data_IF_391830654553
#
_entry.id   IF_391830654553
#
_cell.length_a   1.000
_cell.length_b   1.000
_cell.length_c   1.000
_cell.angle_alpha   90.00
_cell.angle_beta   90.00
_cell.angle_gamma   90.00
#
_symmetry.space_group_name_H-M   'P 1'
#
loop_
_entity.id
_entity.type
_entity.pdbx_description
1 polymer ?
#
# COMPACT_ATOMS: atom_id res chain seq x y z
N UNK A 1 7.46 -16.01 16.99
CA UNK A 1 6.45 -15.29 16.80
C UNK A 1 5.34 -15.47 17.26
N UNK A 2 4.18 -14.06 18.13
CA UNK A 2 3.05 -14.70 18.12
C UNK A 2 2.13 -14.89 17.35
N UNK A 3 1.01 -15.72 17.76
CA UNK A 3 -0.09 -16.49 16.77
C UNK A 3 -0.88 -15.38 16.10
N UNK A 4 -1.31 -14.09 16.62
CA UNK A 4 -2.19 -13.25 15.81
C UNK A 4 -0.73 -12.57 14.86
N UNK A 5 0.02 -12.20 15.50
CA UNK A 5 1.09 -12.23 14.14
C UNK A 5 1.45 -12.36 13.16
N UNK A 6 1.65 -13.67 13.45
CA UNK A 6 1.88 -14.54 12.05
C UNK A 6 0.55 -14.73 11.43
N UNK A 7 -0.82 -14.49 12.26
CA UNK A 7 -2.15 -14.72 11.29
C UNK A 7 -2.25 -13.31 10.39
N UNK A 8 -1.48 -11.80 10.86
CA UNK A 8 -1.98 -10.84 10.29
C UNK A 8 -0.97 -11.03 9.14
N UNK A 9 0.17 -10.95 9.00
CA UNK A 9 0.95 -11.53 8.18
C UNK A 9 0.65 -12.57 7.32
N UNK A 10 0.27 -13.83 7.20
CA UNK A 10 -0.59 -14.34 6.60
C UNK A 10 -1.57 -14.27 5.67
N UNK A 11 -2.47 -13.11 6.44
CA UNK A 11 -3.72 -12.65 5.97
C UNK A 11 -3.18 -11.82 4.84
N UNK A 12 -2.09 -10.67 5.10
CA UNK A 12 -1.60 -9.88 4.25
C UNK A 12 -0.98 -10.65 2.98
N UNK A 13 -0.70 -11.52 3.24
CA UNK A 13 0.21 -12.00 1.86
C UNK A 13 -0.70 -12.19 0.72
N UNK A 14 -0.07 -11.35 -0.63
CA UNK A 14 -0.30 -10.96 -1.66
C UNK A 14 -0.93 -12.48 -2.68
N UNK A 15 0.37 -13.63 -2.44
CA UNK A 15 0.41 -15.01 -3.03
C UNK A 15 -1.03 -15.52 -2.26
N UNK A 16 -1.01 -15.75 -1.20
CA UNK A 16 -2.04 -16.37 -0.26
C UNK A 16 -3.42 -15.69 -0.61
N UNK A 17 -3.75 -14.82 -0.77
CA UNK A 17 -4.33 -13.80 -1.19
C UNK A 17 -5.18 -14.31 -2.62
N UNK A 18 -4.62 -14.39 -3.48
CA UNK A 18 -4.61 -14.73 -5.08
C UNK A 18 -4.72 -16.07 -4.95
N UNK A 19 -4.29 -17.01 -4.45
CA UNK A 19 -4.79 -18.33 -4.30
C UNK A 19 -6.38 -18.65 -3.42
N UNK A 20 -6.73 -17.90 -3.12
CA UNK A 20 -8.75 -17.92 -2.54
C UNK A 20 -9.58 -16.71 -3.73
N UNK A 21 -8.77 -16.11 -4.10
CA UNK A 21 -9.74 -15.47 -5.38
C UNK A 21 -9.30 -16.05 -7.06
N UNK A 22 -8.25 -16.23 -7.41
CA UNK A 22 -8.27 -16.57 -8.35
C UNK A 22 -7.82 -18.14 -8.57
N UNK A 23 -8.31 -18.76 -9.96
CA UNK A 23 -8.14 -19.83 -10.12
C UNK A 23 -7.38 -19.60 -11.81
N UNK A 24 -6.47 -20.68 -11.80
CA UNK A 24 -5.62 -20.37 -13.12
C UNK A 24 -5.17 -21.92 -13.47
N UNK A 25 -5.42 -22.06 -14.89
CA UNK A 25 -5.10 -23.14 -15.62
C UNK A 25 -4.02 -22.51 -16.71
N UNK A 26 -3.51 -23.63 -17.61
CA UNK A 26 -2.68 -23.13 -18.50
C UNK A 26 -2.91 -22.46 -19.84
N UNK A 27 -4.20 -21.98 -19.67
CA UNK A 27 -5.19 -21.19 -21.19
C UNK A 27 -6.26 -20.35 -20.37
N UNK A 28 -6.76 -20.30 -19.00
CA UNK A 28 -8.09 -19.88 -18.69
C UNK A 28 -7.41 -19.36 -17.00
N UNK A 29 -7.82 -17.94 -16.83
CA UNK A 29 -7.79 -17.36 -15.71
C UNK A 29 -9.29 -16.98 -15.53
N UNK A 30 -9.29 -17.25 -14.24
CA UNK A 30 -11.05 -17.02 -13.80
C UNK A 30 -10.62 -16.25 -12.12
N UNK A 31 -11.37 -15.22 -11.89
CA UNK A 31 -11.21 -14.07 -11.06
C UNK A 31 -12.69 -13.84 -10.97
N UNK A 32 -13.51 -13.91 -9.67
CA UNK A 32 -14.80 -14.34 -8.92
C UNK A 32 -15.87 -14.84 -10.42
N UNK A 33 -16.42 -14.54 -10.99
CA UNK A 33 -17.36 -15.02 -12.14
C UNK A 33 -16.75 -14.75 -13.43
N UNK A 34 -15.57 -13.98 -13.89
CA UNK A 34 -15.36 -13.80 -14.96
C UNK A 34 -14.21 -14.79 -15.51
N UNK A 35 -14.44 -15.21 -16.80
CA UNK A 35 -13.39 -16.61 -17.75
C UNK A 35 -12.31 -15.21 -18.31
N UNK A 36 -11.40 -15.96 -18.79
CA UNK A 36 -10.44 -15.30 -19.52
C UNK A 36 -9.63 -16.16 -20.50
N UNK A 37 -10.27 -16.61 -21.13
CA UNK A 37 -9.41 -17.39 -22.42
C UNK A 37 -8.11 -17.44 -22.80
N UNK A 38 -6.77 -17.56 -22.85
CA UNK A 38 -5.62 -16.84 -23.55
C UNK A 38 -4.95 -18.12 -23.61
N UNK A 39 -3.69 -18.14 -24.71
CA UNK A 39 -2.71 -18.91 -25.06
C UNK A 39 -1.63 -18.43 -24.63
N UNK A 40 -0.81 -16.89 -24.66
CA UNK A 40 0.15 -16.66 -24.51
C UNK A 40 0.04 -15.03 -23.66
N UNK A 41 -0.33 -14.89 -22.25
CA UNK A 41 -0.38 -13.66 -21.74
C UNK A 41 0.75 -12.98 -20.92
N UNK A 42 0.54 -11.56 -21.17
CA UNK A 42 1.90 -10.90 -20.67
C UNK A 42 1.08 -10.76 -19.26
N UNK A 43 2.11 -10.75 -18.08
CA UNK A 43 2.39 -10.66 -16.91
C UNK A 43 3.01 -9.22 -17.05
N UNK A 44 2.43 -8.12 -16.34
CA UNK A 44 2.72 -6.82 -15.74
C UNK A 44 2.72 -6.89 -14.42
N UNK A 45 3.83 -6.84 -13.48
CA UNK A 45 3.80 -7.15 -12.21
C UNK A 45 4.42 -5.83 -11.86
N UNK A 46 3.89 -4.67 -10.75
CA UNK A 46 4.32 -3.33 -10.45
C UNK A 46 3.84 -3.03 -9.23
N UNK A 47 4.61 -2.75 -8.34
CA UNK A 47 4.37 -2.43 -6.91
C UNK A 47 5.43 -2.46 -6.05
N UNK A 48 4.93 -2.65 -4.51
CA UNK A 48 5.67 -2.89 -3.16
C UNK A 48 5.73 -4.42 -3.56
N UNK A 49 4.48 -5.12 -4.00
CA UNK A 49 3.77 -6.60 -3.45
C UNK A 49 4.12 -7.11 -5.20
N UNK A 50 4.86 -6.85 -6.09
CA UNK A 50 4.47 -7.35 -7.24
C UNK A 50 5.78 -8.57 -7.43
N UNK A 51 6.56 -8.92 -6.85
CA UNK A 51 7.26 -10.05 -6.82
C UNK A 51 6.66 -11.36 -6.03
N UNK A 52 5.78 -11.38 -5.26
CA UNK A 52 4.94 -12.21 -4.60
C UNK A 52 3.62 -12.31 -5.65
N UNK A 53 3.07 -11.35 -5.93
CA UNK A 53 1.71 -11.62 -7.40
C UNK A 53 2.23 -12.07 -8.05
N UNK A 54 3.60 -11.44 -8.86
CA UNK A 54 4.11 -12.21 -9.63
C UNK A 54 3.96 -14.07 -9.57
N UNK A 55 4.68 -14.37 -8.91
CA UNK A 55 4.95 -16.10 -8.29
C UNK A 55 3.62 -16.60 -7.95
N UNK A 56 2.78 -16.29 -7.88
CA UNK A 56 0.83 -16.77 -8.30
C UNK A 56 1.22 -17.43 -9.50
N UNK A 57 1.34 -16.77 -10.69
CA UNK A 57 1.37 -16.52 -12.01
C UNK A 57 2.85 -17.78 -12.27
N UNK A 58 3.52 -16.88 -12.27
CA UNK A 58 5.03 -17.34 -12.70
C UNK A 58 5.07 -18.70 -12.53
N UNK A 59 4.61 -19.32 -11.18
CA UNK A 59 5.06 -20.86 -10.97
C UNK A 59 4.18 -22.08 -11.59
N UNK A 60 2.90 -21.22 -12.29
CA UNK A 60 1.77 -22.38 -12.53
C UNK A 60 2.01 -22.38 -14.05
N UNK A 61 2.42 -21.03 -14.77
CA UNK A 61 2.19 -21.13 -16.27
C UNK A 61 3.30 -21.10 -17.34
N UNK A 62 3.23 -22.20 -18.25
CA UNK A 62 4.43 -22.36 -18.86
C UNK A 62 5.04 -21.62 -20.14
N UNK A 63 4.16 -21.28 -19.94
CA UNK A 63 4.27 -19.87 -21.77
C UNK A 63 3.67 -18.29 -21.40
N UNK A 64 4.50 -17.82 -21.39
CA UNK A 64 4.10 -15.98 -21.02
C UNK A 64 4.83 -15.26 -21.65
N UNK A 65 5.16 -13.96 -21.76
CA UNK A 65 5.90 -12.63 -21.43
C UNK A 65 5.67 -12.28 -20.27
N UNK A 66 6.57 -11.84 -19.30
CA UNK A 66 6.86 -10.86 -18.37
C UNK A 66 7.85 -9.68 -18.29
N UNK A 67 7.17 -9.31 -17.24
CA UNK A 67 7.97 -7.86 -16.49
C UNK A 67 7.57 -7.49 -14.93
N UNK A 68 8.47 -7.80 -14.21
CA UNK A 68 8.43 -7.44 -12.90
C UNK A 68 9.06 -5.93 -12.58
N UNK A 69 7.94 -4.87 -12.24
CA UNK A 69 8.77 -3.57 -11.55
C UNK A 69 8.84 -3.57 -10.11
N UNK A 70 9.67 -3.62 -9.01
CA UNK A 70 9.86 -3.40 -7.44
C UNK A 70 10.49 -2.54 -7.51
N UNK A 71 10.80 -1.73 -6.06
CA UNK A 71 11.50 -1.09 -5.08
C UNK A 71 12.95 -1.54 -4.80
N UNK A 72 13.56 -0.83 -5.20
CA UNK A 72 15.27 -0.94 -4.92
C UNK A 72 15.49 -1.85 -3.28
N UNK A 73 16.38 -2.83 -3.82
CA UNK A 73 16.45 -2.93 -2.05
C UNK A 73 15.78 -4.32 -1.80
N UNK A 74 14.64 -4.22 -2.21
CA UNK A 74 13.83 -6.00 -1.81
C UNK A 74 14.58 -7.18 -3.02
N UNK A 75 14.80 -7.98 -1.83
CA UNK A 75 15.50 -9.10 -1.67
C UNK A 75 14.50 -10.67 -2.20
N UNK A 76 13.40 -10.07 -2.20
CA UNK A 76 12.42 -11.39 -2.60
C UNK A 76 12.74 -12.08 -4.56
N UNK A 77 12.96 -13.04 -4.46
CA UNK A 77 13.18 -13.93 -5.58
C UNK A 77 12.38 -14.36 -6.24
N UNK A 78 12.41 -14.26 -7.81
CA UNK A 78 10.72 -15.21 -8.46
C UNK A 78 10.80 -16.70 -8.77
N UNK A 79 9.83 -16.86 -8.57
CA UNK A 79 9.46 -18.59 -8.96
C UNK A 79 9.37 -18.51 -10.56
N UNK A 80 10.42 -18.43 -11.34
CA UNK A 80 9.76 -18.05 -12.60
C UNK A 80 10.95 -16.99 -13.39
N UNK A 81 10.58 -16.92 -15.11
CA UNK A 81 11.46 -16.51 -15.54
C UNK A 81 11.08 -15.35 -16.20
N UNK A 82 11.13 -13.93 -15.59
CA UNK A 82 10.76 -12.59 -15.88
C UNK A 82 11.97 -11.57 -15.81
N UNK A 83 11.61 -10.50 -16.93
CA UNK A 83 12.64 -9.60 -16.48
C UNK A 83 12.17 -8.79 -15.43
N UNK A 84 13.19 -7.93 -14.77
CA UNK A 84 12.66 -7.12 -13.10
C UNK A 84 13.24 -5.87 -13.89
N UNK A 85 12.64 -5.51 -13.05
CA UNK A 85 13.33 -3.82 -13.07
C UNK A 85 13.30 -3.02 -11.57
N UNK A 86 14.37 -3.31 -10.60
CA UNK A 86 14.32 -2.35 -10.00
C UNK A 86 14.57 -0.78 -9.60
N UNK A 87 13.33 -0.29 -9.04
CA UNK A 87 12.61 0.97 -9.14
C UNK A 87 12.80 1.86 -7.98
N UNK A 88 12.75 3.09 -8.04
CA UNK A 88 12.99 4.20 -6.79
C UNK A 88 11.60 3.97 -6.08
N UNK A 89 11.40 4.61 -5.10
CA UNK A 89 10.43 4.96 -4.06
C UNK A 89 10.96 5.31 -2.83
N UNK A 90 10.26 6.41 -2.42
CA UNK A 90 8.95 7.10 -2.56
C UNK A 90 8.95 7.75 -3.61
N UNK A 91 9.89 8.22 -4.41
CA UNK A 91 9.47 9.94 -5.31
C UNK A 91 10.22 9.03 -7.29
N UNK A 92 9.93 9.16 -7.89
CA UNK A 92 10.31 8.82 -8.97
C UNK A 92 11.68 9.13 -9.58
N UNK A 93 12.64 8.42 -9.98
CA UNK A 93 13.95 8.76 -10.65
C UNK A 93 13.81 8.26 -12.01
N UNK A 94 15.52 8.56 -12.42
CA UNK A 94 15.69 8.09 -14.02
C UNK A 94 15.17 5.97 -13.97
N UNK A 95 15.30 5.74 -13.13
CA UNK A 95 15.20 4.05 -12.82
C UNK A 95 13.28 4.09 -13.12
N UNK A 96 12.66 4.87 -12.28
CA UNK A 96 10.93 4.89 -12.84
C UNK A 96 10.95 5.34 -14.34
N UNK A 97 11.60 6.38 -14.94
CA UNK A 97 11.52 6.74 -16.21
C UNK A 97 12.33 5.87 -17.55
N UNK A 98 12.82 4.61 -17.13
CA UNK A 98 12.97 3.26 -17.79
C UNK A 98 11.98 2.37 -17.45
N UNK A 99 11.63 1.97 -16.75
CA UNK A 99 10.55 1.16 -16.16
C UNK A 99 9.51 1.42 -16.69
N UNK A 100 8.80 2.66 -16.99
CA UNK A 100 7.46 3.78 -17.72
C UNK A 100 7.77 3.02 -19.17
N UNK A 101 9.18 3.15 -19.62
CA UNK A 101 9.02 2.81 -20.64
C UNK A 101 9.15 1.83 -21.41
N UNK A 102 9.80 1.13 -20.36
CA UNK A 102 9.81 -0.65 -21.12
C UNK A 102 8.48 -1.15 -20.93
N UNK A 103 8.01 -1.41 -19.67
CA UNK A 103 6.23 -1.37 -19.90
C UNK A 103 5.40 -1.06 -20.99
N UNK A 104 5.44 0.27 -21.52
CA UNK A 104 5.20 0.37 -22.76
C UNK A 104 5.47 -0.05 -24.15
N UNK A 105 7.05 -0.36 -24.09
CA UNK A 105 7.28 -0.92 -25.13
C UNK A 105 6.81 -2.49 -24.79
N UNK A 106 6.54 -3.50 -23.77
CA UNK A 106 6.37 -4.77 -23.82
C UNK A 106 5.01 -4.60 -24.15
N UNK A 107 4.35 -3.66 -24.12
CA UNK A 107 2.18 -4.02 -24.72
C UNK A 107 2.28 -3.64 -26.11
N UNK A 108 3.42 -2.64 -26.66
CA UNK A 108 3.37 -2.08 -28.07
C UNK A 108 4.04 -3.04 -29.06
N UNK A 109 4.88 -3.82 -28.15
CA UNK A 109 5.99 -4.65 -29.40
C UNK A 109 5.92 -6.31 -29.39
N UNK A 110 5.54 -6.58 -27.68
CA UNK A 110 5.32 -7.98 -27.52
C UNK A 110 4.10 -8.70 -28.01
N UNK A 111 4.13 -10.00 -28.81
CA UNK A 111 3.21 -11.03 -29.09
C UNK A 111 2.20 -11.30 -27.42
N UNK A 112 1.29 -10.82 -27.36
CA UNK A 112 0.30 -11.97 -25.95
C UNK A 112 -1.14 -11.84 -26.49
N UNK A 113 -2.01 -12.36 -26.04
CA UNK A 113 -3.59 -12.46 -26.11
C UNK A 113 -4.26 -11.92 -24.89
N UNK A 114 -3.72 -11.96 -23.90
CA UNK A 114 -4.21 -10.91 -23.03
C UNK A 114 -3.09 -10.50 -22.12
N UNK A 115 -3.62 -9.31 -21.12
CA UNK A 115 -2.55 -9.29 -19.99
C UNK A 115 -3.26 -9.45 -19.07
N UNK A 116 -2.30 -9.41 -17.88
CA UNK A 116 -2.50 -9.84 -16.83
C UNK A 116 -1.94 -8.77 -15.97
N UNK A 117 -2.23 -7.66 -15.50
CA UNK A 117 -2.05 -6.13 -14.60
C UNK A 117 -1.93 -6.78 -13.53
N UNK A 118 -1.00 -7.13 -12.55
CA UNK A 118 -0.54 -6.92 -10.90
C UNK A 118 -0.13 -6.09 -10.37
N UNK A 119 -1.00 -5.42 -9.80
CA UNK A 119 -0.62 -3.82 -9.11
C UNK A 119 -1.16 -3.70 -7.68
N UNK A 120 0.21 -2.65 -7.30
CA UNK A 120 0.24 -2.54 -5.73
C UNK A 120 0.43 -1.50 -5.17
N UNK A 121 0.41 -0.88 -4.34
CA UNK A 121 0.86 -0.04 -3.74
C UNK A 121 2.44 0.84 -4.02
N UNK A 122 2.62 2.02 -4.57
CA UNK A 122 3.84 2.34 -4.94
C UNK A 122 4.43 2.79 -6.36
N UNK A 123 3.33 2.02 -6.97
CA UNK A 123 3.55 2.17 -8.34
C UNK A 123 3.57 3.33 -9.19
N UNK A 124 2.85 4.32 -8.47
CA UNK A 124 2.87 5.95 -8.56
C UNK A 124 4.60 6.42 -9.32
N UNK A 125 5.20 5.99 -8.43
CA UNK A 125 6.56 6.50 -8.32
C UNK A 125 7.72 5.27 -8.62
N UNK A 126 7.33 3.64 -8.81
CA UNK A 126 7.93 3.12 -9.61
C UNK A 126 8.11 2.97 -11.25
N UNK A 127 7.07 3.62 -11.74
CA UNK A 127 6.62 3.39 -13.10
C UNK A 127 6.13 4.55 -13.76
N UNK A 128 6.73 5.31 -14.31
CA UNK A 128 6.13 6.71 -15.01
C UNK A 128 6.92 6.54 -16.72
N UNK A 129 6.27 7.49 -17.46
CA UNK A 129 6.53 7.56 -18.88
C UNK A 129 6.06 9.23 -18.97
N UNK A 130 6.78 9.70 -18.43
CA UNK A 130 6.61 11.55 -18.92
C UNK A 130 5.93 11.53 -20.19
N UNK A 131 5.10 12.60 -20.49
CA UNK A 131 5.05 13.24 -21.91
C UNK A 131 6.06 14.75 -21.74
N UNK A 132 6.03 15.28 -20.51
CA UNK A 132 7.45 16.38 -20.61
C UNK A 132 8.32 15.75 -20.69
N UNK A 133 9.86 16.43 -20.78
CA UNK A 133 11.02 16.24 -20.54
C UNK A 133 11.37 15.40 -19.33
N UNK A 134 12.02 14.82 -18.92
CA UNK A 134 11.98 13.97 -17.40
C UNK A 134 12.89 14.89 -16.67
N UNK A 135 13.60 16.16 -16.87
CA UNK A 135 13.75 17.35 -15.75
C UNK A 135 12.93 18.16 -15.71
N UNK A 136 11.47 18.21 -16.37
CA UNK A 136 10.61 19.24 -15.80
C UNK A 136 9.40 18.21 -15.67
N UNK A 137 9.02 17.45 -15.79
CA UNK A 137 8.02 16.83 -15.15
C UNK A 137 8.51 16.43 -13.56
N UNK A 138 10.05 16.10 -13.19
CA UNK A 138 10.59 16.32 -11.92
C UNK A 138 10.12 17.73 -10.72
N UNK A 139 10.41 18.62 -11.68
CA UNK A 139 9.92 19.86 -11.12
C UNK A 139 8.74 20.06 -10.49
N UNK A 140 7.76 19.93 -11.56
CA UNK A 140 6.02 19.80 -11.17
C UNK A 140 6.06 18.60 -10.04
N UNK A 141 6.50 17.47 -10.12
CA UNK A 141 6.25 16.81 -9.46
C UNK A 141 6.20 17.15 -8.08
N UNK A 142 7.91 17.53 -7.63
CA UNK A 142 8.30 17.82 -6.69
C UNK A 142 7.53 19.16 -6.19
N UNK A 143 7.60 20.18 -6.75
CA UNK A 143 6.65 21.48 -6.34
C UNK A 143 5.00 21.33 -5.71
N UNK A 144 4.73 20.25 -6.95
CA UNK A 144 2.85 19.49 -6.49
C UNK A 144 3.19 18.84 -5.13
N UNK A 145 4.10 18.04 -4.84
CA UNK A 145 4.10 17.41 -3.28
C UNK A 145 4.34 18.46 -2.34
N UNK A 146 5.35 19.03 -2.53
CA UNK A 146 5.63 20.59 -1.52
C UNK A 146 5.00 21.60 -1.15
N UNK A 147 3.48 21.42 -2.81
CA UNK A 147 2.65 22.74 -2.31
C UNK A 147 1.44 22.76 -0.71
N UNK A 148 1.30 21.61 -0.79
CA UNK A 148 0.45 21.04 0.70
C UNK A 148 -1.24 20.95 -0.17
N UNK A 149 -1.20 20.86 -1.05
CA UNK A 149 -2.66 20.47 -2.04
C UNK A 149 -2.77 18.89 -1.84
N UNK A 150 -4.34 19.02 -1.75
CA UNK A 150 -4.52 17.00 -1.73
C UNK A 150 -4.07 15.94 -2.62
N UNK A 151 -3.72 14.57 -1.99
CA UNK A 151 -3.27 13.95 -3.31
C UNK A 151 -4.04 13.87 -4.47
N UNK A 152 -5.72 14.28 -4.18
CA UNK A 152 -6.45 13.64 -5.26
C UNK A 152 -5.68 15.01 -6.07
N UNK A 153 -5.84 16.18 -6.20
CA UNK A 153 -5.00 17.46 -7.27
C UNK A 153 -3.61 17.01 -7.66
N UNK A 154 -3.01 16.63 -6.77
CA UNK A 154 -1.77 16.06 -7.18
C UNK A 154 -1.97 14.78 -8.54
N UNK A 155 -2.52 13.78 -8.29
CA UNK A 155 -3.27 12.89 -9.41
C UNK A 155 -3.58 13.48 -10.35
N UNK A 156 -4.56 14.46 -10.45
CA UNK A 156 -5.15 15.03 -11.79
C UNK A 156 -3.65 15.25 -12.53
N UNK A 157 -3.27 15.81 -11.88
CA UNK A 157 -2.10 16.68 -12.49
C UNK A 157 -1.27 15.71 -13.58
N UNK A 158 -0.99 15.06 -12.58
CA UNK A 158 -0.19 13.25 -12.53
C UNK A 158 0.03 12.88 -14.01
N UNK A 159 -1.53 12.62 -13.95
CA UNK A 159 -2.50 11.15 -15.11
C UNK A 159 -2.08 12.82 -16.26
N UNK A 160 -2.68 13.77 -16.54
CA UNK A 160 -2.59 14.20 -17.69
C UNK A 160 -1.05 14.70 -17.89
N UNK A 161 -0.03 14.41 -17.25
CA UNK A 161 1.25 14.55 -18.07
C UNK A 161 2.39 13.28 -17.93
N UNK A 162 1.55 12.19 -17.76
CA UNK A 162 1.70 10.84 -17.88
C UNK A 162 1.72 10.19 -19.57
N UNK A 163 2.17 9.45 -20.13
CA UNK A 163 1.83 8.29 -21.30
C UNK A 163 1.34 7.36 -20.88
N UNK A 164 0.85 6.54 -18.94
CA UNK A 164 0.78 5.40 -19.28
C UNK A 164 -0.39 5.33 -17.88
N UNK A 165 -0.22 6.56 -17.32
CA UNK A 165 -1.37 6.53 -15.84
C UNK A 165 -2.99 7.17 -16.45
N UNK A 166 -3.93 7.07 -15.44
CA UNK A 166 -5.28 7.83 -16.13
C UNK A 166 -5.85 6.94 -17.00
N UNK A 167 -5.79 5.51 -17.27
CA UNK A 167 -6.40 4.60 -18.59
C UNK A 167 -5.17 4.78 -19.41
N UNK A 168 -4.26 5.48 -19.95
CA UNK A 168 -3.80 5.56 -20.97
C UNK A 168 -2.50 4.07 -21.10
N UNK A 169 -2.26 3.30 -20.02
CA UNK A 169 -1.93 2.05 -19.81
C UNK A 169 -2.56 1.23 -20.82
N UNK A 170 -4.01 1.37 -20.74
CA UNK A 170 -4.92 0.32 -21.08
C UNK A 170 -5.37 0.82 -22.94
N UNK A 171 -5.31 1.85 -22.62
CA UNK A 171 -5.09 2.49 -24.26
C UNK A 171 -4.57 1.87 -25.09
N UNK A 172 -3.29 1.72 -24.61
CA UNK A 172 -1.82 1.16 -25.46
C UNK A 172 -2.05 -0.69 -25.58
N UNK A 173 -2.95 -1.28 -24.77
CA UNK A 173 -2.94 -3.04 -24.87
C UNK A 173 -3.45 -3.26 -25.93
N UNK A 174 -3.58 -4.35 -27.00
CA UNK A 174 -4.04 -4.75 -27.96
C UNK A 174 -4.87 -5.91 -27.55
N UNK A 175 -5.06 -6.13 -26.20
CA UNK A 175 -5.74 -7.16 -25.74
C UNK A 175 -6.60 -6.53 -24.65
N UNK A 176 -7.37 -7.62 -24.09
CA UNK A 176 -8.27 -7.27 -22.65
C UNK A 176 -7.57 -7.47 -21.50
N UNK A 177 -7.56 -6.78 -20.85
CA UNK A 177 -6.73 -6.54 -19.47
C UNK A 177 -7.52 -6.92 -18.12
N UNK A 178 -6.47 -7.69 -17.70
CA UNK A 178 -6.87 -8.19 -15.78
C UNK A 178 -6.48 -7.49 -14.72
N UNK A 179 -6.66 -6.83 -14.61
CA UNK A 179 -5.94 -5.76 -13.49
C UNK A 179 -6.46 -6.33 -12.28
N UNK A 180 -5.53 -6.63 -11.21
CA UNK A 180 -5.36 -7.20 -9.76
C UNK A 180 -5.02 -6.47 -8.86
N UNK A 181 -5.45 -6.11 -8.29
CA UNK A 181 -5.28 -4.61 -7.21
C UNK A 181 -5.29 -5.42 -5.76
N UNK A 182 -3.20 -5.01 -5.23
CA UNK A 182 -3.55 -5.39 -3.61
C UNK A 182 -3.64 -3.63 -3.12
N UNK A 183 -4.31 -3.29 -2.57
CA UNK A 183 -4.69 -1.78 -2.19
C UNK A 183 -3.87 -1.04 -0.57
N UNK A 184 -2.88 -0.61 -0.88
CA UNK A 184 -2.97 0.46 0.46
C UNK A 184 -3.28 1.72 0.89
N UNK A 185 -4.46 1.96 -0.33
CA UNK A 185 -5.14 2.81 -0.38
C UNK A 185 -6.42 2.99 0.71
N UNK A 186 -7.00 4.40 1.47
CA UNK A 186 -8.24 4.11 1.92
C UNK A 186 -9.20 4.31 0.39
N UNK A 187 -10.55 3.84 1.56
CA UNK A 187 -11.25 3.67 0.18
C UNK A 187 -11.07 3.16 -0.72
N UNK A 188 -10.37 1.87 -0.87
CA UNK A 188 -10.12 1.40 -2.31
C UNK A 188 -10.31 2.01 -3.70
N UNK A 189 -10.13 3.40 -4.03
CA UNK A 189 -10.44 3.87 -4.83
C UNK A 189 -9.26 3.39 -5.91
N UNK A 190 -9.65 2.26 -6.66
CA UNK A 190 -8.86 2.20 -7.76
C UNK A 190 -8.25 2.88 -8.63
N UNK A 191 -8.74 4.01 -9.04
CA UNK A 191 -8.57 5.23 -10.29
C UNK A 191 -6.90 5.78 -9.43
N UNK A 192 -6.61 5.27 -7.95
CA UNK A 192 -5.81 6.26 -7.05
C UNK A 192 -4.58 5.12 -7.10
N UNK A 193 -4.49 3.62 -7.41
CA UNK A 193 -3.76 2.55 -7.19
C UNK A 193 -2.87 3.36 -8.04
N UNK A 194 -1.45 2.97 -7.97
CA UNK A 194 -0.63 3.61 -9.26
C UNK A 194 -1.10 4.36 -10.45
N UNK A 195 -1.90 5.35 -9.88
CA UNK A 195 -2.70 6.62 -10.32
C UNK A 195 -3.11 6.00 -11.54
N UNK A 196 -4.00 4.90 -11.45
CA UNK A 196 -5.17 4.09 -12.38
C UNK A 196 -4.61 4.05 -13.73
N UNK A 197 -3.83 3.29 -14.37
CA UNK A 197 -2.96 3.23 -15.51
C UNK A 197 -4.22 2.81 -16.10
N UNK A 198 -5.01 1.54 -15.38
CA UNK A 198 -5.82 1.30 -16.31
C UNK A 198 -7.39 1.25 -15.89
N UNK A 199 -7.46 2.53 -15.24
CA UNK A 199 -8.77 2.88 -14.76
C UNK A 199 -9.12 4.31 -15.74
N UNK A 200 -10.11 4.76 -16.04
CA UNK A 200 -10.70 5.54 -16.76
C UNK A 200 -10.79 6.69 -15.78
N UNK A 201 -10.30 8.06 -15.92
CA UNK A 201 -9.80 8.65 -15.50
C UNK A 201 -11.09 10.07 -16.09
N UNK A 202 -11.80 10.29 -15.60
CA UNK A 202 -13.16 11.13 -15.33
C UNK A 202 -12.42 13.01 -15.25
N UNK A 203 -11.30 12.89 -14.55
CA UNK A 203 -10.72 14.32 -14.13
C UNK A 203 -9.84 14.98 -15.44
N UNK A 204 -10.09 16.14 -16.07
CA UNK A 204 -9.98 16.90 -17.48
C UNK A 204 -8.72 17.69 -17.59
N UNK A 205 -8.07 17.62 -18.73
CA UNK A 205 -6.84 18.49 -18.68
C UNK A 205 -7.06 20.41 -18.46
N UNK A 206 -8.83 20.61 -18.12
CA UNK A 206 -9.19 22.03 -17.73
C UNK A 206 -8.98 21.92 -16.68
N UNK A 207 -8.96 21.00 -15.12
CA UNK A 207 -8.82 21.14 -14.37
C UNK A 207 -7.74 20.25 -13.75
N UNK A 208 -7.03 20.30 -14.26
CA UNK A 208 -5.54 19.90 -13.89
C UNK A 208 -4.81 21.22 -14.58
N UNK A 209 -4.83 21.97 -15.26
CA UNK A 209 -4.07 23.26 -15.54
C UNK A 209 -4.83 24.69 -15.06
N UNK A 210 -5.79 24.46 -14.16
CA UNK A 210 -6.59 25.50 -13.35
C UNK A 210 -6.00 24.60 -11.86
N UNK A 211 -4.99 23.76 -11.49
CA UNK A 211 -4.24 23.45 -10.39
C UNK A 211 -2.93 23.68 -10.45
N UNK A 212 -2.43 24.11 -11.74
CA UNK A 212 -1.17 24.37 -11.95
C UNK A 212 -0.92 25.84 -12.36
N UNK A 213 -2.20 26.64 -12.76
CA UNK A 213 -2.27 28.05 -12.47
C UNK A 213 -2.46 28.24 -10.89
N UNK A 214 -3.17 27.86 -10.59
CA UNK A 214 -3.40 28.57 -8.98
C UNK A 214 -2.00 28.07 -8.18
N UNK A 215 -1.28 26.99 -8.19
CA UNK A 215 0.52 26.90 -8.17
C UNK A 215 1.30 27.49 -9.03
N UNK A 216 1.00 28.40 -9.56
CA UNK A 216 1.98 29.03 -10.81
C UNK A 216 3.15 28.31 -10.95
N UNK A 217 2.55 27.07 -11.39
CA UNK A 217 3.81 25.96 -12.14
C UNK A 217 3.61 25.94 -13.64
N UNK A 218 4.85 25.97 -14.41
CA UNK A 218 5.26 26.11 -15.89
C UNK A 218 4.78 24.51 -16.61
N UNK A 219 4.86 24.37 -17.56
CA UNK A 219 4.53 22.97 -18.60
C UNK A 219 3.06 22.55 -18.73
N UNK A 220 2.00 23.56 -18.60
CA UNK A 220 0.84 23.36 -19.00
C UNK A 220 1.05 23.17 -20.55
N UNK A 221 1.29 23.25 -21.74
CA UNK A 221 1.80 23.04 -23.00
C UNK A 221 1.84 21.21 -22.81
N UNK A 222 2.39 20.53 -21.93
CA UNK A 222 2.51 19.15 -21.68
C UNK A 222 0.78 18.69 -21.21
N UNK A 223 0.29 19.14 -21.43
CA UNK A 223 -1.39 18.46 -20.39
C UNK A 223 -1.90 17.67 -21.74
N UNK A 224 -2.26 16.92 -21.48
CA UNK A 224 -3.10 15.93 -22.65
C UNK A 224 -4.03 14.90 -21.88
N UNK A 225 -5.32 15.00 -22.80
CA UNK A 225 -6.29 14.65 -21.89
C UNK A 225 -6.31 13.27 -22.02
N UNK A 226 -6.72 12.56 -21.00
CA UNK A 226 -6.85 10.98 -20.85
C UNK A 226 -7.98 10.16 -20.99
N UNK A 227 -8.25 8.99 -21.42
CA UNK A 227 -9.28 8.14 -21.52
C UNK A 227 -10.99 8.76 -20.76
N UNK A 228 -11.99 8.84 -20.99
CA UNK A 228 -12.65 8.96 -19.94
C UNK A 228 -13.75 7.89 -20.11
N UNK A 229 -13.38 6.58 -21.16
CA UNK A 229 -13.78 5.39 -20.93
C UNK A 229 -13.01 4.21 -21.37
N UNK A 230 -12.91 2.64 -20.91
CA UNK A 230 -12.58 1.92 -21.28
C UNK A 230 -12.89 0.40 -21.17
N UNK A 231 -13.12 0.07 -22.74
CA UNK A 231 -14.12 -1.35 -22.83
C UNK A 231 -12.87 -2.17 -22.26
N UNK A 232 -11.77 -2.51 -22.40
CA UNK A 232 -11.06 -4.12 -22.82
C UNK A 232 -10.55 -4.17 -21.01
N UNK A 233 -11.05 -3.62 -19.96
CA UNK A 233 -10.48 -3.42 -18.89
C UNK A 233 -11.19 -4.51 -17.84
N UNK A 234 -10.61 -5.23 -17.15
CA UNK A 234 -12.04 -5.64 -15.86
C UNK A 234 -10.80 -5.42 -14.64
N UNK A 235 -11.05 -4.88 -13.37
CA UNK A 235 -10.32 -4.77 -12.35
C UNK A 235 -10.82 -5.51 -11.19
N UNK A 236 -9.92 -6.02 -10.17
CA UNK A 236 -10.00 -6.71 -9.14
C UNK A 236 -9.27 -6.42 -8.18
N UNK A 237 -10.29 -6.17 -7.05
CA UNK A 237 -9.36 -5.63 -6.00
C UNK A 237 -8.98 -7.56 -4.82
N UNK A 238 -7.76 -7.69 -5.05
CA UNK A 238 -7.27 -9.08 -4.65
C UNK A 238 -7.16 -8.97 -3.05
N UNK A 239 -6.71 -7.80 -2.58
CA UNK A 239 -6.43 -7.40 -0.54
C UNK A 239 -6.59 -6.19 -1.01
N UNK A 240 -6.79 -5.96 0.66
CA UNK A 240 -6.67 -4.71 1.23
C UNK A 240 -6.64 -4.99 2.96
N UNK A 241 -6.78 -3.46 3.21
CA UNK A 241 -6.52 -3.84 5.07
C UNK A 241 -7.66 -4.20 5.29
N UNK A 242 -8.75 -4.30 5.18
CA UNK A 242 -10.14 -4.62 5.33
C UNK A 242 -10.37 -6.38 5.09
N UNK A 243 -9.82 -6.83 3.70
CA UNK A 243 -10.37 -8.65 3.90
C UNK A 243 -8.76 -9.08 5.28
N UNK A 244 -7.77 -8.44 5.19
CA UNK A 244 -7.12 -8.65 6.70
C UNK A 244 -8.21 -8.77 8.16
N UNK A 245 -8.60 -7.99 8.38
CA UNK A 245 -9.33 -8.01 9.57
C UNK A 245 -10.68 -8.77 9.48
N UNK A 246 -11.23 -8.71 8.46
CA UNK A 246 -12.23 -9.98 8.52
C UNK A 246 -12.01 -11.20 8.56
N UNK A 247 -10.30 -11.75 8.07
CA UNK A 247 -9.86 -13.10 7.77
C UNK A 247 -9.04 -13.00 9.44
N UNK A 248 -9.22 -12.26 10.29
CA UNK A 248 -8.67 -12.33 11.72
C UNK A 248 -9.60 -13.68 12.42
N UNK A 249 -10.45 -13.27 12.42
CA UNK A 249 -11.95 -14.48 12.80
C UNK A 249 -11.36 -14.25 14.64
N UNK A 250 -11.24 -13.29 15.51
CA UNK A 250 -11.10 -13.44 16.72
C UNK A 250 -12.92 -13.31 17.58
N UNK A 251 -12.23 -14.35 18.68
CA UNK A 251 -13.30 -14.24 19.81
C UNK A 251 -14.05 -12.60 19.74
N UNK A 252 -15.37 -12.54 19.86
CA UNK A 252 -16.04 -11.15 19.99
C UNK A 252 -15.06 -9.78 19.84
N UNK A 253 -14.58 -10.51 18.29
CA UNK A 253 -14.28 -9.19 17.35
C UNK A 253 -15.13 -8.40 16.69
N UNK A 254 -14.89 -6.90 16.78
CA UNK A 254 -15.81 -5.83 16.53
C UNK A 254 -14.41 -4.54 15.24
N UNK A 255 -14.82 -5.03 13.81
CA UNK A 255 -13.93 -3.95 13.23
C UNK A 255 -14.71 -2.95 13.51
N UNK A 256 -14.06 -1.66 13.83
CA UNK A 256 -14.22 -0.55 14.32
C UNK A 256 -13.87 0.79 12.91
N UNK A 257 -13.02 0.14 12.51
CA UNK A 257 -12.78 1.33 11.25
C UNK A 257 -11.26 0.54 9.76
N UNK A 258 -11.31 0.54 9.34
CA UNK A 258 -10.15 0.12 8.13
C UNK A 258 -9.62 1.13 7.57
N UNK A 259 -9.91 2.69 8.21
CA UNK A 259 -9.02 4.27 7.50
C UNK A 259 -8.64 4.38 8.19
N UNK A 260 -8.40 4.03 9.66
CA UNK A 260 -7.50 4.91 10.40
C UNK A 260 -6.31 6.12 9.80
N UNK A 261 -6.50 7.25 10.72
CA UNK A 261 -5.89 8.36 9.79
C UNK A 261 -5.24 9.24 10.83
N UNK A 262 -4.62 10.22 10.80
CA UNK A 262 -4.36 11.22 11.53
C UNK A 262 -2.88 10.63 12.51
N UNK A 263 -2.62 11.21 13.64
CA UNK A 263 -1.59 11.70 14.21
C UNK A 263 -1.98 10.63 15.36
N UNK A 264 -0.83 9.55 15.03
CA UNK A 264 -0.52 8.42 15.78
C UNK A 264 -0.47 7.91 17.42
N UNK A 265 -0.11 9.39 18.05
CA UNK A 265 0.05 9.74 19.44
C UNK A 265 -1.63 9.38 19.72
N UNK A 266 -2.11 10.40 18.77
CA UNK A 266 -3.88 10.52 19.18
C UNK A 266 -5.00 9.42 19.04
N UNK A 267 -4.56 8.75 18.12
CA UNK A 267 -5.12 6.99 17.91
C UNK A 267 -4.36 6.18 18.89
N UNK A 268 -3.57 6.27 19.75
CA UNK A 268 -2.96 5.59 20.77
C UNK A 268 -3.74 5.89 22.11
N UNK A 269 -3.81 7.05 22.11
CA UNK A 269 -5.17 7.70 23.17
C UNK A 269 -6.87 7.65 23.30
N UNK A 270 -7.13 7.40 21.78
CA UNK A 270 -8.02 7.02 21.68
C UNK A 270 -8.78 5.88 22.21
N UNK A 271 -7.63 4.79 21.57
CA UNK A 271 -7.67 3.18 22.07
C UNK A 271 -7.27 3.02 23.83
N UNK A 272 -6.69 3.94 24.31
CA UNK A 272 -6.53 4.04 25.39
C UNK A 272 -8.31 4.00 26.40
N UNK A 273 -8.70 5.62 25.56
CA UNK A 273 -10.38 5.80 25.83
C UNK A 273 -10.89 4.62 26.09
N UNK A 274 -11.45 4.16 25.15
CA UNK A 274 -11.70 3.00 24.37
C UNK A 274 -12.03 2.05 25.50
N UNK A 275 -10.62 1.83 26.04
CA UNK A 275 -10.38 0.60 27.33
C UNK A 275 -11.25 0.89 28.66
N UNK A 276 -10.92 2.44 29.17
CA UNK A 276 -11.03 3.25 29.88
C UNK A 276 -12.91 3.43 30.31
N UNK A 277 -13.44 3.38 29.19
CA UNK A 277 -14.71 3.83 29.60
C UNK A 277 -15.29 2.82 30.57
N UNK A 278 -16.35 3.58 30.80
CA UNK A 278 -17.38 2.78 32.00
C UNK A 278 -18.09 1.31 31.21
N UNK A 279 -18.83 1.79 30.24
CA UNK A 279 -19.81 2.04 29.47
C UNK A 279 -19.60 1.06 27.80
N UNK A 280 -18.98 0.30 27.25
CA UNK A 280 -19.31 0.02 25.89
C UNK A 280 -19.91 -0.93 25.20
N UNK A 281 -20.52 -0.63 24.22
CA UNK A 281 -21.59 -1.60 23.36
C UNK A 281 -21.27 -3.05 23.45
N UNK A 282 -19.75 -3.56 23.43
CA UNK A 282 -19.33 -4.95 22.99
C UNK A 282 -19.87 -5.93 24.50
N UNK A 283 -19.98 -7.06 24.46
CA UNK A 283 -19.90 -8.35 24.91
C UNK A 283 -18.70 -8.87 25.63
N UNK A 284 -18.13 -8.37 26.54
CA UNK A 284 -16.62 -8.81 27.19
C UNK A 284 -16.80 -10.88 27.48
N UNK A 285 -15.36 -10.59 27.54
CA UNK A 285 -14.30 -10.42 26.61
C UNK A 285 -14.82 -9.77 25.40
N UNK A 286 -14.27 -8.59 24.76
CA UNK A 286 -14.20 -8.26 23.59
C UNK A 286 -12.74 -7.93 22.58
N UNK A 287 -12.60 -8.27 21.18
CA UNK A 287 -11.56 -7.53 20.35
C UNK A 287 -12.28 -6.50 19.61
N UNK A 288 -11.72 -5.18 20.29
CA UNK A 288 -11.24 -4.28 18.72
C UNK A 288 -10.22 -4.34 17.79
N UNK A 289 -10.86 -3.95 16.33
CA UNK A 289 -9.61 -4.39 14.76
C UNK A 289 -9.93 -3.01 14.37
N UNK A 290 -8.63 -2.39 14.33
CA UNK A 290 -8.61 -1.51 13.09
C UNK A 290 -7.55 -1.57 12.10
N UNK A 291 -7.70 -1.12 11.18
CA UNK A 291 -6.98 -0.97 9.89
C UNK A 291 -6.74 0.85 9.37
N UNK A 292 -5.30 0.93 9.09
CA UNK A 292 -4.79 1.99 8.59
C UNK A 292 -3.83 2.48 8.57
N UNK A 293 -3.18 4.37 8.44
CA UNK A 293 -2.15 4.46 8.09
C UNK A 293 -2.09 5.91 8.87
N UNK A 294 -2.16 5.56 10.42
CA UNK A 294 -1.72 7.05 11.02
C UNK A 294 -0.07 7.61 10.89
N UNK A 295 -0.19 8.68 10.96
CA UNK A 295 0.99 9.19 10.70
C UNK A 295 1.91 10.09 11.83
N UNK A 296 2.69 10.69 11.43
CA UNK A 296 3.46 11.22 12.84
C UNK A 296 4.02 12.09 12.43
N UNK A 297 3.40 13.45 13.17
CA UNK A 297 4.58 14.95 12.84
C UNK A 297 5.49 14.89 13.36
N UNK A 298 7.13 14.79 12.79
CA UNK A 298 8.19 14.95 13.11
C UNK A 298 8.28 16.20 13.47
N UNK A 299 8.77 16.96 14.76
CA UNK A 299 9.69 18.00 15.37
C UNK A 299 10.47 17.67 16.85
N UNK A 300 11.85 18.68 16.37
CA UNK A 300 12.45 18.75 17.30
C UNK A 300 13.75 17.39 17.04
N UNK A 301 13.94 16.55 18.12
CA UNK A 301 14.95 15.63 17.62
C UNK A 301 14.13 14.10 17.06
N UNK A 302 14.78 13.67 16.35
CA UNK A 302 14.02 12.63 15.74
C UNK A 302 14.88 11.03 16.04
N UNK A 303 14.33 10.06 16.87
CA UNK A 303 15.22 8.71 17.36
C UNK A 303 14.87 8.16 16.04
N UNK A 304 15.05 6.66 17.13
CA UNK A 304 14.61 5.68 16.08
C UNK A 304 13.21 5.14 16.45
N UNK A 305 12.31 5.32 16.06
CA UNK A 305 10.74 5.41 16.25
C UNK A 305 9.52 4.97 14.80
N UNK A 306 8.87 4.44 14.92
CA UNK A 306 7.16 4.73 14.08
C UNK A 306 6.10 4.48 14.54
N UNK A 307 5.08 4.92 13.87
CA UNK A 307 3.80 5.20 14.09
C UNK A 307 3.19 3.89 14.94
N UNK A 308 3.61 3.01 14.59
CA UNK A 308 2.85 1.40 15.57
C UNK A 308 3.63 1.65 16.54
N UNK A 309 4.78 1.95 16.98
CA UNK A 309 5.52 2.57 18.55
C UNK A 309 5.03 3.48 19.00
N UNK A 310 4.76 4.82 18.50
CA UNK A 310 3.86 5.55 19.02
C UNK A 310 2.52 5.51 19.47
N UNK A 311 2.01 4.70 18.54
CA UNK A 311 0.17 4.42 19.19
C UNK A 311 0.40 3.11 20.50
N UNK A 312 1.49 2.24 20.38
CA UNK A 312 1.85 1.40 21.39
C UNK A 312 1.53 2.38 22.96
N UNK A 313 2.92 3.29 22.94
CA UNK A 313 3.80 4.00 23.73
C UNK A 313 2.52 5.02 24.28
N UNK A 314 1.70 5.60 23.25
CA UNK A 314 0.63 6.67 23.73
C UNK A 314 -0.59 5.74 24.35
N UNK A 315 -0.56 4.74 23.61
CA UNK A 315 -1.95 4.06 24.48
C UNK A 315 -1.66 3.33 26.53
N UNK A 316 -0.47 2.71 26.54
CA UNK A 316 0.15 2.66 27.71
C UNK A 316 0.21 4.54 28.98
N UNK A 317 0.53 5.34 27.98
CA UNK A 317 0.50 6.64 29.08
C UNK A 317 -1.10 6.31 29.36
N UNK A 318 -1.68 6.20 29.31
CA UNK A 318 -3.45 6.63 29.12
C UNK A 318 -4.25 5.23 29.60
N UNK A 319 -3.95 3.92 29.45
CA UNK A 319 -4.69 2.92 29.77
C UNK A 319 -4.55 2.72 31.31
N UNK A 320 -5.68 2.76 31.75
CA UNK A 320 -5.75 2.53 33.65
C UNK A 320 -6.00 0.93 33.69
N UNK A 321 -6.28 -0.03 33.21
CA UNK A 321 -6.32 -1.19 33.26
C UNK A 321 -5.43 -2.14 32.70
N UNK A 322 -4.67 -3.14 33.60
CA UNK A 322 -3.37 -3.89 32.94
C UNK A 322 -4.23 -5.48 32.45
N UNK A 323 -5.63 -5.82 32.03
CA UNK A 323 -5.88 -6.74 31.69
C UNK A 323 -6.28 -6.12 30.07
N UNK A 324 -5.17 -6.35 29.39
CA UNK A 324 -4.95 -5.78 27.69
C UNK A 324 -3.92 -6.86 27.08
N UNK A 325 -4.43 -6.69 25.46
CA UNK A 325 -3.41 -6.60 24.78
C UNK A 325 -3.42 -6.18 23.78
N UNK A 326 -2.41 -5.23 23.33
CA UNK A 326 -2.16 -4.32 22.31
C UNK A 326 -1.69 -4.72 20.86
N UNK A 327 -2.12 -4.84 19.62
CA UNK A 327 -1.16 -5.33 18.96
C UNK A 327 -1.06 -4.57 17.89
N UNK A 328 0.23 -3.52 17.38
CA UNK A 328 0.23 -2.47 16.33
C UNK A 328 1.14 -2.95 15.14
N UNK A 329 0.98 -3.66 13.55
CA UNK A 329 1.87 -4.36 13.03
C UNK A 329 1.58 -3.80 11.62
N UNK A 330 2.55 -3.35 11.14
CA UNK A 330 3.02 -3.14 10.19
C UNK A 330 3.16 -3.99 9.22
N UNK A 331 2.09 -4.44 7.91
CA UNK A 331 2.34 -5.27 7.00
C UNK A 331 2.98 -5.58 6.03
N UNK A 332 3.67 -4.49 5.74
CA UNK A 332 5.32 -4.26 5.01
C UNK A 332 6.07 -5.04 5.78
N UNK A 333 6.31 -4.91 7.33
CA UNK A 333 7.38 -5.57 7.83
C UNK A 333 7.86 -4.55 8.56
N UNK A 334 8.12 -3.28 8.60
CA UNK A 334 8.81 -1.73 8.87
C UNK A 334 7.83 -1.09 9.04
N UNK A 335 8.14 -0.45 10.55
CA UNK A 335 7.52 0.86 11.06
C UNK A 335 8.56 2.49 11.47
N UNK A 336 8.46 2.58 10.54
CA UNK A 336 8.86 4.35 10.54
C UNK A 336 10.69 3.68 10.32
N UNK A 337 11.78 4.60 10.90
CA UNK A 337 13.14 4.12 10.43
C UNK A 337 13.57 3.19 11.44
N UNK A 338 12.80 2.15 11.37
CA UNK A 338 13.23 1.24 12.69
C UNK A 338 13.46 -0.55 11.59
N UNK A 339 13.64 -1.36 12.51
CA UNK A 339 14.33 -2.77 11.85
C UNK A 339 12.73 -3.42 12.44
N UNK A 340 11.46 -2.79 13.30
CA UNK A 340 10.34 -3.57 13.34
C UNK A 340 9.17 -3.23 12.56
N UNK A 341 8.52 -4.17 12.20
CA UNK A 341 7.10 -4.30 12.31
C UNK A 341 6.17 -3.37 12.79
N UNK A 342 6.68 -3.53 14.23
CA UNK A 342 5.21 -2.73 15.05
C UNK A 342 5.85 -3.66 16.82
N UNK A 343 4.42 -3.50 17.34
CA UNK A 343 4.97 -4.09 19.04
C UNK A 343 3.32 -4.73 19.51
N UNK A 344 3.75 -5.18 20.56
CA UNK A 344 2.79 -5.96 21.14
C UNK A 344 3.31 -5.30 22.52
N UNK A 345 2.15 -4.88 23.23
CA UNK A 345 2.14 -4.04 24.61
C UNK A 345 0.93 -4.99 25.65
N UNK A 346 1.21 -5.41 26.80
CA UNK A 346 -0.16 -5.63 27.43
C UNK A 346 0.41 -5.30 29.15
N UNK A 347 0.09 -5.79 29.82
CA UNK A 347 0.04 -4.59 31.75
C UNK A 347 1.16 -5.70 31.69
N UNK A 348 1.80 -5.84 31.27
CA UNK A 348 3.49 -6.50 32.07
C UNK A 348 4.48 -5.41 31.31
N UNK A 349 3.92 -4.78 30.60
CA UNK A 349 4.98 -3.36 29.71
C UNK A 349 4.92 -2.56 30.82
N UNK A 350 5.67 -2.50 31.79
CA UNK A 350 5.81 -1.42 32.92
C UNK A 350 7.09 -0.51 32.13
N UNK A 351 6.74 0.89 31.90
CA UNK A 351 7.20 2.16 31.97
C UNK A 351 6.96 2.94 32.53
N UNK A 352 7.37 3.90 32.50
CA UNK A 352 6.98 5.29 33.82
C UNK A 352 6.57 6.41 32.40
N UNK A 353 5.49 7.00 33.27
CA UNK A 353 4.58 8.19 32.11
C UNK A 353 6.04 8.78 31.71
N UNK A 354 6.84 8.97 32.55
CA UNK A 354 8.21 10.39 32.35
C UNK A 354 8.64 9.43 31.10
N UNK A 355 9.11 8.51 30.95
CA UNK A 355 9.95 7.91 30.08
C UNK A 355 8.96 7.87 28.27
N UNK A 356 7.94 7.63 29.08
CA UNK A 356 6.91 6.97 27.79
C UNK A 356 6.49 9.00 26.74
N UNK A 357 6.57 9.58 27.78
CA UNK A 357 6.15 11.07 27.30
C UNK A 357 7.22 11.55 26.70
N UNK A 358 8.83 11.57 27.19
CA UNK A 358 10.29 11.73 26.53
C UNK A 358 10.52 10.98 25.41
N UNK A 359 10.34 9.62 25.40
CA UNK A 359 10.04 8.86 24.25
C UNK A 359 8.99 9.42 22.76
N UNK A 360 7.70 9.70 22.73
CA UNK A 360 7.29 10.52 22.25
C UNK A 360 7.92 11.87 21.74
N UNK A 361 8.23 12.62 22.57
CA UNK A 361 8.91 13.71 21.96
C UNK A 361 9.68 13.87 21.30
N UNK A 362 10.96 12.65 21.24
CA UNK A 362 12.05 12.58 20.49
C UNK A 362 11.79 11.66 19.44
N UNK A 363 10.88 11.18 19.21
CA UNK A 363 10.03 10.18 18.01
C UNK A 363 11.26 9.09 18.23
N UNK A 364 11.21 8.47 19.53
CA UNK A 364 12.53 7.46 19.79
C UNK A 364 11.52 6.01 20.13
N UNK A 365 10.43 5.83 19.68
CA UNK A 365 9.52 4.73 20.46
C UNK A 365 9.96 3.48 20.90
N UNK A 366 10.80 3.16 19.78
CA UNK A 366 11.67 1.60 19.73
C UNK A 366 12.44 1.74 20.78
N UNK A 367 13.36 2.66 20.76
CA UNK A 367 14.22 2.40 21.24
C UNK A 367 14.04 2.39 22.80
N UNK A 368 12.71 2.62 23.58
CA UNK A 368 12.07 2.45 24.77
C UNK A 368 11.54 1.03 24.55
N UNK A 369 10.79 1.14 23.70
CA UNK A 369 10.04 -0.74 23.85
C UNK A 369 10.84 -1.66 23.64
N UNK A 370 12.30 -1.57 23.05
CA UNK A 370 13.78 -2.69 23.03
C UNK A 370 13.24 -2.60 24.45
N UNK A 371 13.59 -2.18 25.37
CA UNK A 371 14.00 -2.33 26.84
C UNK A 371 12.78 -2.94 27.52
N UNK A 372 12.18 -3.40 27.02
CA UNK A 372 10.04 -4.03 27.32
C UNK A 372 10.52 -5.64 26.38
N UNK A 373 11.00 -5.56 25.58
CA UNK A 373 10.73 -6.58 24.70
C UNK A 373 9.45 -6.64 24.17
N UNK A 374 8.83 -5.38 24.06
CA UNK A 374 7.84 -5.22 22.99
C UNK A 374 7.76 -5.35 21.72
N UNK A 375 9.10 -5.50 21.10
CA UNK A 375 8.90 -5.47 19.66
C UNK A 375 8.87 -6.55 18.63
N UNK A 376 8.06 -6.25 17.63
CA UNK A 376 7.94 -7.33 16.52
C UNK A 376 8.91 -7.25 15.47
N UNK A 377 9.71 -7.64 15.45
CA UNK A 377 10.73 -7.88 14.18
C UNK A 377 10.67 -8.95 13.07
N UNK A 378 9.81 -8.83 12.10
CA UNK A 378 9.76 -10.01 10.92
C UNK A 378 10.31 -9.65 9.90
N UNK A 379 11.26 -8.49 9.34
CA UNK A 379 11.75 -8.20 7.85
C UNK A 379 10.58 -8.09 7.25
N UNK A 380 11.22 -7.26 5.73
CA UNK A 380 10.66 -7.01 4.83
C UNK A 380 9.49 -8.28 4.52
N UNK A 381 8.11 -8.04 4.62
CA UNK A 381 7.43 -8.88 4.10
C UNK A 381 7.45 -8.96 2.43
N UNK A 382 7.21 -8.61 1.73
CA UNK A 382 6.94 -7.90 0.65
C UNK A 382 5.34 -7.74 -0.22
N UNK A 383 4.90 -7.16 0.49
CA UNK A 383 3.51 -6.43 0.41
C UNK A 383 3.33 -5.58 1.25
N UNK A 384 2.09 -4.45 0.87
CA UNK A 384 1.87 -3.65 1.89
C UNK A 384 0.31 -3.32 1.62
N UNK A 385 -0.34 -3.47 2.87
CA UNK A 385 -1.85 -2.81 3.13
C UNK A 385 -2.17 -2.36 4.24
N UNK A 386 -1.16 -1.10 4.93
CA UNK A 386 -1.34 -0.72 5.59
C UNK A 386 -1.13 -1.15 7.17
N UNK A 387 -1.45 -0.82 8.06
CA UNK A 387 -1.32 -1.23 9.51
C UNK A 387 -2.38 -1.83 10.00
N UNK A 388 -2.48 -2.79 10.85
CA UNK A 388 -3.55 -3.21 11.82
C UNK A 388 -3.19 -3.72 13.21
N UNK A 389 -4.64 -3.02 13.64
CA UNK A 389 -4.49 -3.08 15.39
C UNK A 389 -5.53 -4.01 15.93
N UNK A 390 -4.86 -4.34 16.37
CA UNK A 390 -5.81 -5.35 17.24
C UNK A 390 -5.97 -5.13 19.04
N UNK A 391 -6.84 -4.64 20.03
CA UNK A 391 -6.49 -4.54 21.06
C UNK A 391 -7.79 -5.48 21.43
N UNK A 392 -6.92 -6.42 22.00
CA UNK A 392 -7.90 -7.32 23.58
C UNK A 392 -8.32 -6.91 24.58
N UNK A 393 -9.51 -7.12 25.41
CA UNK A 393 -10.23 -6.83 26.16
C UNK A 393 -10.66 -7.69 27.13
N UNK A 394 -10.62 -7.55 28.50
CA UNK A 394 -11.34 -8.87 28.88
C UNK A 394 -13.14 -8.67 29.45
#
# INVERSE_FOLDING_TARGET
MDSIVRRILQLSDPEIALSKKVSLSQNELIVNSYRFQFQKPLILAIGKASVKMANFFLSKLNKYESLVVKPRGDNLKLNGNAEVIESSHPYPDESSFEAGKKVREYLLNKEYDLVILLLSGGASSLVEDPIPPKHVYVDIMKKLITSGIGIEEVNIVRKHLSKIKGGRLASLSKSKIVTLVVSDVPGNDLSTVGSGPTHADLSTVHEAREIMRWLNLQGEEYLEETPKKLDNVWEFLILDVSEVLRGLNLENSYILSSEVRGEAKSFGAFLASLMNTQYIPFRRPFTLLFGGEPEVHLSGKVGKGGRNGEVCLSFLEWVRDEKFKLYAIATDGIDGNSDYAGCVVDGKTKLSKLEIRRSLEEHSSYQLLERTKSTVKTGPTGTNVNNIYVLIAP
#
